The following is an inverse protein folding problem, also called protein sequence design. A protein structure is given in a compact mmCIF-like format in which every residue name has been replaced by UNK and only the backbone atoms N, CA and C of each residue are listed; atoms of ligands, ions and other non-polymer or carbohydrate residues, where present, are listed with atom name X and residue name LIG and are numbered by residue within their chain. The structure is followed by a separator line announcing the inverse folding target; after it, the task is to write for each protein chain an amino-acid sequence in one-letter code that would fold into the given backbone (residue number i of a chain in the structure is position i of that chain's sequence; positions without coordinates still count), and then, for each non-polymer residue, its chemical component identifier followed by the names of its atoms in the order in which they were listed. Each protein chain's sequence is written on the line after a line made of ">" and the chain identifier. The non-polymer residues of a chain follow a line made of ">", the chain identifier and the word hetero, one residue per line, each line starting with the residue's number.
data_IF_375690285352
#
_entry.id   IF_375690285352
#
_cell.length_a   1.000
_cell.length_b   1.000
_cell.length_c   1.000
_cell.angle_alpha   90.00
_cell.angle_beta   90.00
_cell.angle_gamma   90.00
#
_symmetry.space_group_name_H-M   'P 1'
#
loop_
_entity.id
_entity.type
_entity.pdbx_description
1 polymer ?
#
# COMPACT_ATOMS: atom_id res chain seq x y z
N UNK A 1 16.82 22.41 -5.57
CA UNK A 1 16.71 22.34 -4.02
C UNK A 1 14.83 21.70 -3.89
N UNK A 2 14.08 22.05 -5.13
CA UNK A 2 12.89 21.69 -5.00
C UNK A 2 12.72 20.43 -5.10
N UNK A 3 13.46 19.14 -6.06
CA UNK A 3 13.59 17.84 -5.93
C UNK A 3 14.53 17.41 -4.75
N UNK A 4 15.15 18.28 -4.08
CA UNK A 4 15.95 17.49 -3.24
C UNK A 4 14.99 17.72 -1.28
N UNK A 5 14.20 18.50 -1.76
CA UNK A 5 13.16 19.03 -1.27
C UNK A 5 12.28 17.56 -0.97
N UNK A 6 11.77 17.37 -1.90
CA UNK A 6 10.86 16.18 -1.97
C UNK A 6 11.34 15.08 -2.20
N UNK A 7 12.88 14.94 -2.05
CA UNK A 7 13.47 13.29 -1.93
C UNK A 7 13.37 13.10 -0.08
N UNK A 8 14.01 14.27 0.54
CA UNK A 8 14.01 14.67 1.94
C UNK A 8 12.92 14.64 2.57
N UNK A 9 11.65 14.73 2.06
CA UNK A 9 10.31 14.31 2.07
C UNK A 9 9.97 12.98 2.08
N UNK A 10 10.19 12.37 0.68
CA UNK A 10 9.93 11.24 0.52
C UNK A 10 10.74 9.94 1.61
N UNK A 11 11.53 10.67 2.69
CA UNK A 11 12.07 9.57 3.21
C UNK A 11 11.77 8.43 3.76
N UNK A 12 10.89 7.84 3.40
CA UNK A 12 10.02 6.09 3.23
C UNK A 12 9.86 5.97 1.71
N UNK A 13 10.53 5.91 0.62
CA UNK A 13 10.25 4.70 -0.55
C UNK A 13 9.67 3.89 -0.26
N UNK A 14 9.60 3.04 0.53
CA UNK A 14 8.85 1.40 1.30
C UNK A 14 7.69 2.07 1.70
N UNK A 15 7.08 3.13 1.87
CA UNK A 15 5.51 3.51 2.24
C UNK A 15 4.76 3.36 0.66
N UNK A 16 5.78 4.30 -0.27
CA UNK A 16 5.50 4.54 -1.23
C UNK A 16 5.49 3.32 -2.58
N UNK A 17 5.96 2.10 -2.17
CA UNK A 17 5.90 0.86 -3.05
C UNK A 17 4.79 -0.15 -2.30
N UNK A 18 4.43 0.59 -1.05
CA UNK A 18 3.20 -0.15 -0.80
C UNK A 18 1.90 -0.39 -1.64
N UNK A 19 1.35 0.95 -1.76
CA UNK A 19 0.33 0.89 -2.84
C UNK A 19 0.73 0.48 -4.41
N UNK A 20 1.65 0.75 -4.77
CA UNK A 20 2.64 0.37 -6.12
C UNK A 20 2.54 -1.13 -6.69
N UNK A 21 2.77 -2.06 -5.09
CA UNK A 21 2.82 -3.68 -5.11
C UNK A 21 1.64 -4.46 -4.71
N UNK A 22 0.90 -3.24 -4.49
CA UNK A 22 -0.95 -3.61 -4.59
C UNK A 22 -1.21 -3.82 -5.73
N UNK A 23 -1.03 -2.22 -6.25
CA UNK A 23 -1.50 -2.38 -8.13
C UNK A 23 -0.78 -3.65 -8.80
N UNK A 24 0.19 -4.05 -8.54
CA UNK A 24 0.78 -5.27 -9.51
C UNK A 24 0.26 -6.19 -9.25
N UNK A 25 -0.10 -6.43 -7.88
CA UNK A 25 -0.98 -7.75 -8.06
C UNK A 25 -2.56 -7.77 -8.53
N UNK A 26 -3.03 -6.47 -8.42
CA UNK A 26 -4.27 -6.37 -9.20
C UNK A 26 -4.08 -6.63 -10.60
N UNK A 27 -3.17 -5.96 -11.46
CA UNK A 27 -2.66 -5.82 -12.45
C UNK A 27 -2.35 -7.27 -12.99
N UNK A 28 -2.10 -8.12 -12.27
CA UNK A 28 -2.11 -9.81 -12.81
C UNK A 28 -2.90 -10.84 -12.55
N UNK A 29 -4.04 -10.42 -11.38
CA UNK A 29 -5.08 -10.70 -11.45
C UNK A 29 -5.73 -10.05 -12.31
N UNK A 30 -5.82 -9.22 -13.02
CA UNK A 30 -7.09 -8.79 -14.32
C UNK A 30 -6.62 -9.19 -15.33
N UNK A 31 -5.18 -9.64 -15.39
CA UNK A 31 -4.64 -10.32 -16.57
C UNK A 31 -5.20 -11.75 -16.67
N UNK A 32 -5.10 -12.20 -15.46
CA UNK A 32 -5.70 -13.80 -14.81
C UNK A 32 -7.09 -13.59 -15.74
N UNK A 33 -8.12 -12.72 -15.14
CA UNK A 33 -9.52 -12.41 -15.65
C UNK A 33 -9.52 -12.51 -16.97
N UNK A 34 -8.52 -11.91 -17.63
CA UNK A 34 -8.70 -11.57 -19.28
C UNK A 34 -8.47 -13.09 -19.80
N UNK A 35 -7.41 -13.79 -19.53
CA UNK A 35 -7.43 -14.99 -19.52
C UNK A 35 -8.54 -16.17 -19.55
N UNK A 36 -8.93 -16.27 -18.51
CA UNK A 36 -10.25 -16.90 -17.95
C UNK A 36 -11.64 -16.51 -18.66
N UNK A 37 -12.02 -15.07 -19.15
CA UNK A 37 -12.68 -14.71 -20.31
C UNK A 37 -12.48 -14.89 -21.90
N UNK A 38 -11.33 -15.49 -21.77
CA UNK A 38 -10.72 -15.32 -23.41
C UNK A 38 -10.74 -14.39 -23.71
N UNK A 39 -10.50 -12.60 -23.46
CA UNK A 39 -10.56 -11.14 -23.61
C UNK A 39 -9.22 -11.10 -24.32
N UNK A 40 -9.16 -10.87 -25.54
CA UNK A 40 -7.90 -10.56 -26.59
C UNK A 40 -7.08 -9.37 -26.29
N UNK A 41 -5.73 -9.71 -25.98
CA UNK A 41 -5.33 -8.58 -25.59
C UNK A 41 -4.69 -7.70 -27.05
N UNK A 42 -5.53 -6.50 -26.99
CA UNK A 42 -5.67 -5.41 -27.79
C UNK A 42 -4.44 -3.98 -27.34
N UNK A 43 -4.67 -2.97 -28.00
CA UNK A 43 -3.27 -1.80 -27.76
C UNK A 43 -4.34 -0.92 -26.64
N UNK A 44 -5.55 -0.85 -26.66
CA UNK A 44 -6.56 -0.41 -25.55
C UNK A 44 -6.28 -1.30 -24.15
N UNK A 45 -6.47 -2.81 -24.32
CA UNK A 45 -6.29 -3.75 -22.92
C UNK A 45 -4.82 -3.30 -22.10
N UNK A 46 -3.66 -2.89 -23.45
CA UNK A 46 -2.83 -2.54 -23.06
C UNK A 46 -2.61 -1.45 -21.88
N UNK A 47 -3.09 -0.73 -22.51
CA UNK A 47 -3.48 0.47 -21.20
C UNK A 47 -4.38 0.22 -19.87
N UNK A 48 -5.17 -0.92 -19.85
CA UNK A 48 -5.71 -1.16 -18.52
C UNK A 48 -4.25 -1.37 -17.14
N UNK A 49 -3.17 -1.80 -17.22
CA UNK A 49 -2.28 -1.70 -16.20
C UNK A 49 -1.96 -0.02 -15.99
N UNK A 50 -1.86 1.06 -16.95
CA UNK A 50 -2.04 2.02 -16.33
C UNK A 50 -3.07 2.59 -15.98
N UNK A 51 -4.23 2.10 -16.33
CA UNK A 51 -5.11 2.92 -15.79
C UNK A 51 -5.39 2.39 -14.04
N UNK A 52 -5.13 1.02 -14.00
CA UNK A 52 -5.25 0.20 -12.74
C UNK A 52 -4.46 0.79 -11.93
N UNK A 53 -2.85 1.63 -12.14
CA UNK A 53 -2.39 1.84 -11.17
C UNK A 53 -2.78 3.75 -10.91
N UNK A 54 -3.26 4.04 -11.60
CA UNK A 54 -3.75 5.47 -11.82
C UNK A 54 -4.51 5.68 -10.52
N UNK A 55 -6.21 5.00 -10.46
CA UNK A 55 -7.02 4.55 -10.05
C UNK A 55 -7.06 4.31 -9.07
N UNK A 56 -6.25 3.00 -8.96
CA UNK A 56 -6.16 1.73 -7.54
C UNK A 56 -5.56 2.48 -7.05
N UNK A 57 -4.25 2.99 -7.12
CA UNK A 57 -3.35 3.52 -6.13
C UNK A 57 -3.79 4.69 -5.39
N UNK A 58 -4.91 5.36 -6.13
CA UNK A 58 -5.70 6.06 -5.17
C UNK A 58 -6.39 5.93 -4.16
N UNK A 59 -7.47 4.52 -4.06
CA UNK A 59 -7.42 4.01 -2.91
C UNK A 59 -6.61 3.57 -1.78
N UNK A 60 -5.54 3.10 -2.18
CA UNK A 60 -4.33 2.54 -1.61
C UNK A 60 -3.77 3.91 -0.99
N UNK A 61 -3.46 4.50 -1.38
CA UNK A 61 -2.87 6.18 -0.98
C UNK A 61 -3.69 6.70 0.07
N UNK A 62 -5.02 6.72 -0.11
CA UNK A 62 -5.71 6.95 0.68
C UNK A 62 -5.74 6.36 1.96
N UNK A 63 -5.82 4.90 2.05
CA UNK A 63 -5.55 4.18 3.21
C UNK A 63 -4.54 4.52 4.02
N UNK A 64 -3.33 4.55 3.33
CA UNK A 64 -1.67 4.62 3.63
C UNK A 64 -1.80 6.15 4.19
N UNK A 65 -2.06 6.91 3.82
CA UNK A 65 -2.24 8.18 4.38
C UNK A 65 -2.72 7.93 5.89
N UNK A 66 -4.06 7.69 5.81
CA UNK A 66 -4.81 7.41 6.86
C UNK A 66 -4.25 7.04 7.83
N UNK A 67 -3.53 5.32 7.59
CA UNK A 67 -2.76 4.27 8.76
C UNK A 67 -1.66 4.95 9.05
N UNK A 68 -0.40 5.51 8.23
CA UNK A 68 0.36 6.66 9.01
C UNK A 68 0.02 7.35 9.95
N UNK A 69 -1.11 8.30 9.58
CA UNK A 69 -1.36 9.58 10.88
C UNK A 69 -1.96 8.24 11.97
N UNK A 70 -2.49 7.37 12.20
CA UNK A 70 -2.85 6.66 12.97
C UNK A 70 -1.63 6.29 13.50
N UNK A 71 -0.60 5.81 13.01
CA UNK A 71 0.84 5.29 13.71
C UNK A 71 1.60 6.39 13.84
N UNK A 72 1.13 7.35 13.24
CA UNK A 72 1.83 9.08 13.96
C UNK A 72 1.61 9.18 15.55
N UNK A 73 0.32 8.46 15.93
CA UNK A 73 -0.02 8.47 17.17
C UNK A 73 -0.31 7.73 18.30
N UNK A 74 1.08 7.12 17.49
CA UNK A 74 2.25 5.36 18.86
C UNK A 74 1.12 4.59 18.93
N UNK A 75 -0.04 4.17 17.84
CA UNK A 75 -0.91 3.40 17.82
C UNK A 75 0.05 2.11 17.26
N UNK A 76 -0.54 1.00 18.06
CA UNK A 76 0.17 -0.43 17.10
C UNK A 76 -0.79 -0.81 15.81
N UNK A 77 0.28 -1.70 15.00
CA UNK A 77 -0.10 -1.83 13.64
C UNK A 77 -1.44 -2.40 13.32
N UNK A 78 -1.58 -2.91 14.10
CA UNK A 78 -3.25 -4.00 14.01
C UNK A 78 -4.45 -2.75 14.30
N UNK A 79 -3.91 -2.09 14.93
CA UNK A 79 -5.12 -0.87 15.79
C UNK A 79 -4.94 0.24 14.57
N UNK A 80 -4.34 0.69 14.40
CA UNK A 80 -3.77 2.01 13.17
C UNK A 80 -4.65 1.37 12.25
N UNK A 81 -4.61 0.32 11.76
CA UNK A 81 -5.58 -0.21 10.24
C UNK A 81 -6.63 -0.28 10.44
N UNK A 82 -6.95 -1.07 11.64
CA UNK A 82 -8.79 -0.88 12.16
C UNK A 82 -9.38 0.28 11.96
N UNK A 83 -8.64 0.98 12.85
CA UNK A 83 -9.35 2.55 12.79
C UNK A 83 -9.60 2.91 11.42
N UNK A 84 -7.69 3.53 10.69
CA UNK A 84 -8.31 3.69 9.18
C UNK A 84 -8.99 3.06 8.64
N UNK A 85 -9.04 1.84 8.19
CA UNK A 85 -10.72 1.26 7.82
C UNK A 85 -11.62 1.80 8.06
N UNK A 86 -11.76 1.91 9.43
CA UNK A 86 -13.30 2.47 10.17
C UNK A 86 -13.45 4.14 9.11
N UNK A 87 -12.52 4.76 9.47
CA UNK A 87 -12.39 6.51 9.42
C UNK A 87 -12.59 6.82 7.51
N UNK A 88 -11.57 5.92 6.67
CA UNK A 88 -11.14 6.55 5.17
C UNK A 88 -12.40 5.09 4.30
N UNK A 89 -12.99 4.32 5.00
CA UNK A 89 -13.28 3.03 4.27
C UNK A 89 -14.34 3.00 3.13
N UNK A 90 -15.56 4.04 4.27
CA UNK A 90 -16.69 4.86 3.33
C UNK A 90 -16.44 6.23 2.20
N UNK A 91 -15.31 6.80 2.53
CA UNK A 91 -14.66 7.36 1.19
C UNK A 91 -14.11 6.53 0.04
N UNK A 92 -13.85 6.09 0.20
CA UNK A 92 -12.86 5.02 -0.88
C UNK A 92 -13.50 4.16 -1.38
N UNK A 93 -14.85 3.54 -0.96
CA UNK A 93 -15.92 2.87 -1.00
C UNK A 93 -16.77 3.53 -1.94
N UNK A 94 -17.40 5.28 -1.59
CA UNK A 94 -17.98 5.96 -2.57
C UNK A 94 -17.45 6.36 -3.53
N UNK A 95 -15.60 6.86 -3.87
CA UNK A 95 -15.23 7.05 -5.05
C UNK A 95 -15.00 5.42 -6.00
N UNK A 96 -14.83 4.42 -5.05
CA UNK A 96 -14.78 3.19 -6.19
C UNK A 96 -16.31 2.64 -6.61
N UNK A 97 -17.25 3.39 -5.99
CA UNK A 97 -18.38 3.50 -6.87
C UNK A 97 -19.12 4.12 -7.92
N UNK A 98 -18.49 5.19 -7.92
CA UNK A 98 -18.56 6.41 -8.34
C UNK A 98 -17.47 5.89 -10.22
N UNK A 99 -16.33 5.79 -10.05
CA UNK A 99 -15.46 4.91 -10.80
C UNK A 99 -16.40 3.84 -11.95
N UNK A 100 -16.89 3.01 -10.69
CA UNK A 100 -17.50 2.26 -10.99
C UNK A 100 -18.52 2.04 -12.40
N UNK A 101 -19.69 3.01 -11.75
CA UNK A 101 -20.71 3.99 -12.59
C UNK A 101 -20.32 4.31 -13.68
N UNK A 102 -18.94 4.92 -13.52
CA UNK A 102 -18.56 5.57 -14.73
C UNK A 102 -17.87 4.63 -15.99
N UNK A 103 -16.81 3.90 -15.51
CA UNK A 103 -16.97 2.39 -16.44
C UNK A 103 -17.67 1.83 -16.85
N UNK A 104 -18.82 1.62 -15.90
CA UNK A 104 -20.35 0.58 -16.50
C UNK A 104 -20.84 1.35 -18.00
N UNK A 105 -20.39 2.60 -18.35
CA UNK A 105 -20.97 3.70 -19.33
C UNK A 105 -20.79 2.79 -20.50
N UNK A 106 -19.21 1.81 -20.55
CA UNK A 106 -18.79 1.40 -21.40
C UNK A 106 -19.12 0.17 -22.14
N UNK A 107 -20.00 -0.52 -21.34
CA UNK A 107 -20.66 -1.59 -21.69
C UNK A 107 -22.16 -1.51 -22.54
N UNK A 108 -22.56 0.03 -22.82
CA UNK A 108 -23.43 0.24 -23.05
C UNK A 108 -23.19 0.54 -24.80
N UNK A 109 -21.64 0.54 -25.20
CA UNK A 109 -20.91 0.98 -26.19
C UNK A 109 -21.44 -0.37 -27.14
N UNK A 110 -21.96 0.24 -28.85
CA UNK A 110 -21.91 -0.89 -29.59
C UNK A 110 -20.92 -1.47 -30.15
N UNK A 111 -19.75 -1.02 -30.11
CA UNK A 111 -18.32 -1.13 -30.69
C UNK A 111 -17.85 -2.58 -29.21
N UNK A 112 -17.61 -3.86 -29.54
CA UNK A 112 -17.33 -4.58 -29.32
C UNK A 112 -15.99 -4.64 -28.41
N UNK A 113 -14.94 -3.73 -28.76
CA UNK A 113 -13.83 -3.10 -28.55
C UNK A 113 -13.88 -2.45 -26.99
N UNK A 114 -15.00 -1.45 -27.05
CA UNK A 114 -15.16 -0.78 -25.51
C UNK A 114 -16.06 -1.80 -25.23
N UNK A 115 -17.14 -2.32 -25.04
CA UNK A 115 -17.46 -3.39 -24.38
C UNK A 115 -16.60 -4.43 -23.27
N UNK A 116 -15.54 -5.10 -24.13
CA UNK A 116 -14.62 -5.75 -23.61
C UNK A 116 -14.15 -5.10 -22.89
N UNK A 117 -13.36 -3.73 -22.88
CA UNK A 117 -12.38 -2.88 -21.97
C UNK A 117 -13.19 -2.38 -21.31
N UNK A 118 -14.61 -2.20 -21.16
CA UNK A 118 -15.79 -1.16 -20.13
C UNK A 118 -15.65 -2.81 -19.04
N UNK A 119 -15.58 -4.55 -19.74
CA UNK A 119 -16.23 -5.43 -18.58
C UNK A 119 -15.13 -5.74 -17.97
N UNK A 120 -13.37 -5.43 -18.46
CA UNK A 120 -12.29 -5.54 -17.68
C UNK A 120 -11.76 -4.86 -16.73
N UNK A 121 -11.97 -3.63 -17.04
CA UNK A 121 -12.04 -2.24 -16.46
C UNK A 121 -12.97 -1.96 -15.20
N UNK A 122 -14.24 -2.44 -15.45
CA UNK A 122 -15.10 -2.85 -14.31
C UNK A 122 -14.74 -3.51 -13.08
N UNK A 123 -14.21 -4.62 -13.75
CA UNK A 123 -13.47 -5.88 -12.51
C UNK A 123 -12.11 -5.54 -12.38
N UNK A 124 -11.42 -5.06 -13.27
CA UNK A 124 -10.23 -4.03 -12.40
C UNK A 124 -10.39 -3.34 -11.49
N UNK A 125 -11.00 -2.05 -11.57
CA UNK A 125 -11.69 -1.57 -10.00
C UNK A 125 -11.95 -2.26 -9.29
N UNK A 126 -12.91 -3.36 -9.01
CA UNK A 126 -13.73 -3.75 -8.33
C UNK A 126 -12.72 -4.43 -7.31
N UNK A 127 -11.22 -5.37 -8.23
CA UNK A 127 -10.17 -5.93 -7.67
C UNK A 127 -9.43 -4.80 -7.06
N UNK A 128 -9.57 -3.93 -7.43
CA UNK A 128 -8.26 -2.41 -6.80
C UNK A 128 -9.15 -2.06 -5.81
N UNK A 129 -10.25 -1.89 -5.52
CA UNK A 129 -11.29 -1.70 -4.07
C UNK A 129 -11.00 -2.70 -3.57
N UNK A 130 -11.21 -3.85 -3.90
CA UNK A 130 -11.13 -5.06 -2.52
C UNK A 130 -9.47 -5.24 -2.31
N UNK A 131 -8.72 -5.09 -3.31
CA UNK A 131 -7.18 -5.49 -2.79
C UNK A 131 -6.67 -3.90 -1.92
N UNK A 132 -7.44 -2.96 -2.03
CA UNK A 132 -7.05 -1.62 -0.92
C UNK A 132 -7.36 -1.96 0.52
N UNK A 133 -8.46 -2.62 0.21
CA UNK A 133 -9.46 -3.49 1.82
C UNK A 133 -8.84 -4.72 2.60
N UNK A 134 -8.10 -5.42 1.51
CA UNK A 134 -7.36 -7.12 2.30
C UNK A 134 -6.15 -7.34 1.99
N UNK A 135 -6.00 -6.70 0.54
CA UNK A 135 -3.83 -7.24 0.56
C UNK A 135 -3.12 -5.67 0.84
N UNK A 136 -3.37 -4.52 0.80
CA UNK A 136 -2.94 -3.14 0.90
C UNK A 136 -2.98 -3.32 2.81
N UNK A 137 -3.66 -3.64 3.45
CA UNK A 137 -3.93 -3.94 5.10
C UNK A 137 -2.67 -4.81 5.47
N UNK A 138 -2.82 -6.14 4.93
CA UNK A 138 -2.21 -7.07 5.01
C UNK A 138 -0.60 -6.29 4.55
N UNK A 139 0.20 -6.36 3.65
CA UNK A 139 1.39 -5.45 3.17
C UNK A 139 2.06 -4.68 4.13
N UNK A 140 0.93 -3.75 4.67
CA UNK A 140 1.36 -2.16 5.34
C UNK A 140 1.58 -2.73 6.85
N UNK A 141 0.90 -3.91 7.29
CA UNK A 141 0.98 -4.22 8.91
C UNK A 141 2.02 -5.52 9.33
N UNK A 142 2.60 -6.03 8.12
CA UNK A 142 3.66 -7.41 7.83
C UNK A 142 4.92 -6.33 7.91
N UNK A 143 5.06 -5.26 6.88
CA UNK A 143 6.23 -4.31 6.42
C UNK A 143 6.29 -3.71 7.97
N UNK A 144 5.48 -3.15 8.78
CA UNK A 144 5.77 -2.61 9.39
C UNK A 144 6.19 -3.22 11.36
N UNK A 145 5.38 -4.45 11.06
CA UNK A 145 5.34 -5.23 12.08
C UNK A 145 7.62 -5.84 11.95
N UNK A 146 7.62 -6.31 10.78
CA UNK A 146 9.11 -6.40 10.31
C UNK A 146 10.08 -5.48 10.63
N UNK A 147 9.29 -3.91 10.62
CA UNK A 147 10.71 -2.87 10.64
C UNK A 147 10.79 -2.66 11.83
N UNK A 148 9.51 -3.12 13.10
CA UNK A 148 9.83 -2.85 14.49
C UNK A 148 10.58 -3.88 15.21
N UNK A 149 10.30 -5.32 14.60
CA UNK A 149 11.63 -5.96 15.16
C UNK A 149 12.84 -5.85 15.02
N UNK A 150 13.11 -5.67 13.86
CA UNK A 150 14.74 -5.37 13.30
C UNK A 150 15.14 -3.62 13.88
N UNK A 151 14.32 -3.03 14.38
CA UNK A 151 14.56 -2.09 15.58
C UNK A 151 15.33 -1.94 16.68
N UNK A 152 14.22 -2.87 17.33
CA UNK A 152 14.44 -3.90 18.61
C UNK A 152 15.51 -4.52 18.48
N UNK A 153 16.17 -4.74 17.48
CA UNK A 153 17.22 -5.85 17.16
C UNK A 153 18.44 -5.29 17.36
N UNK A 154 18.76 -4.42 16.92
CA UNK A 154 19.64 -3.16 16.50
C UNK A 154 19.62 -2.50 17.68
N UNK A 155 19.08 -1.95 18.71
CA UNK A 155 18.96 -1.10 19.67
C UNK A 155 19.53 -2.67 20.75
N UNK A 156 18.86 -3.30 20.75
CA UNK A 156 19.59 -4.75 21.99
C UNK A 156 20.92 -4.93 21.74
N UNK A 157 21.27 -4.95 20.15
CA UNK A 157 22.81 -5.39 20.20
C UNK A 157 23.72 -3.71 20.22
N UNK A 158 23.18 -3.01 20.00
CA UNK A 158 23.83 -1.82 20.61
C UNK A 158 24.32 -1.50 22.22
N UNK A 159 23.35 -1.75 22.92
CA UNK A 159 23.50 -2.04 24.15
C UNK A 159 24.20 -3.07 24.57
N UNK A 160 24.14 -4.32 24.25
CA UNK A 160 25.11 -5.35 24.39
C UNK A 160 26.50 -4.70 23.92
N UNK A 161 26.93 -4.06 23.14
CA UNK A 161 28.46 -3.71 22.22
C UNK A 161 28.85 -2.37 23.68
N UNK A 162 27.99 -1.98 23.84
CA UNK A 162 27.89 -0.48 24.62
C UNK A 162 28.85 -1.20 26.29
N UNK A 163 27.69 -2.58 26.75
CA UNK A 163 27.98 -2.80 28.08
C UNK A 163 29.18 -3.75 28.32
N UNK A 164 29.44 -4.58 26.93
CA UNK A 164 31.06 -4.98 26.60
C UNK A 164 32.29 -3.97 26.96
N UNK A 165 32.31 -2.74 26.34
CA UNK A 165 32.98 -1.86 26.30
C UNK A 165 33.17 -0.80 27.85
N UNK A 166 32.54 -0.88 28.67
CA UNK A 166 33.01 -0.59 30.06
C UNK A 166 32.72 -1.75 30.79
N UNK A 167 33.58 -2.70 30.95
CA UNK A 167 34.20 -3.11 32.49
C UNK A 167 34.63 -2.26 33.33
N UNK A 168 34.04 -1.79 34.29
CA UNK A 168 34.00 -1.98 36.35
C UNK A 168 35.12 -0.23 36.17
N UNK A 169 33.97 0.74 36.18
CA UNK A 169 34.78 1.84 37.51
C UNK A 169 34.18 1.93 38.46
N UNK A 170 33.49 0.60 39.38
CA UNK A 170 33.28 0.66 40.62
C UNK A 170 34.11 -0.01 41.94
N UNK A 171 35.43 -0.52 41.39
CA UNK A 171 35.98 -1.04 42.39
C UNK A 171 37.45 -0.14 42.63
N UNK A 172 37.86 1.09 43.00
CA UNK A 172 38.91 1.50 43.75
C UNK A 172 38.53 3.55 44.24
N UNK A 173 38.47 3.00 45.65
CA UNK A 173 38.33 4.43 46.20
C UNK A 173 38.53 4.48 47.93
N UNK A 174 38.33 2.78 48.09
CA UNK A 174 38.03 2.55 49.73
C UNK A 174 39.19 1.75 50.43
N UNK A 175 39.70 1.97 50.15
CA UNK A 175 41.33 1.55 50.81
C UNK A 175 42.16 2.80 50.84
N UNK A 176 42.59 3.78 51.91
CA UNK A 176 43.62 4.79 51.77
C UNK A 176 43.53 5.87 53.08
#
# INVERSE_FOLDING_TARGET
>A
LILGGLFLLYRDWLKAAIPVLTMILVIGWSSGVMYALGIDYTPMTATLGALILGIGSEYAVMMMERYFEERGKGLVPIEAIRISTGKIGTAITASGLTTLAGFSALLASPFPLNRNFGIITVIAVLLALIASFFVFPVLVVWLDEMREGRRVRKVAKMQESNRTKQPNRTGKGIAG
#
